data_IF_228393688069
#
_entry.id   IF_228393688069
#
_cell.length_a   1.000
_cell.length_b   1.000
_cell.length_c   1.000
_cell.angle_alpha   90.00
_cell.angle_beta   90.00
_cell.angle_gamma   90.00
#
_symmetry.space_group_name_H-M   'P 1'
#
loop_
_entity.id
_entity.type
_entity.pdbx_description
1 polymer ?
#
# COMPACT_ATOMS: atom_id res chain seq x y z
N UNK A 1 -3.16 28.37 3.79
CA UNK A 1 -2.77 27.42 5.14
C UNK A 1 -1.78 26.56 4.84
N UNK A 2 -0.28 26.81 4.16
CA UNK A 2 0.52 25.71 3.84
C UNK A 2 0.89 25.68 5.32
N UNK A 3 0.44 24.31 5.39
CA UNK A 3 1.36 23.53 7.18
C UNK A 3 2.72 22.90 6.62
N UNK A 4 3.58 22.51 5.41
CA UNK A 4 4.33 22.41 5.08
C UNK A 4 5.61 23.60 4.42
N UNK A 5 6.55 24.05 4.79
CA UNK A 5 7.56 25.07 4.50
C UNK A 5 7.85 24.68 2.89
N UNK A 6 7.79 25.30 1.45
CA UNK A 6 7.92 24.80 0.25
C UNK A 6 9.57 24.23 0.37
N UNK A 7 10.33 24.66 1.28
CA UNK A 7 11.87 23.94 1.63
C UNK A 7 12.03 22.22 1.38
N UNK A 8 10.71 21.62 2.08
CA UNK A 8 10.66 19.95 2.70
C UNK A 8 9.60 19.67 2.02
N UNK A 9 9.26 20.13 0.77
CA UNK A 9 7.90 19.20 0.53
C UNK A 9 8.54 17.96 -0.59
N UNK A 10 9.72 18.04 -1.06
CA UNK A 10 10.23 16.98 -1.90
C UNK A 10 10.50 16.02 -0.98
N UNK A 11 11.09 16.69 0.21
CA UNK A 11 11.96 15.26 1.33
C UNK A 11 10.44 14.80 1.80
N UNK A 12 9.37 15.37 2.18
CA UNK A 12 8.06 14.93 2.62
C UNK A 12 7.69 13.70 1.64
N UNK A 13 7.88 14.04 0.47
CA UNK A 13 6.97 13.54 -0.68
C UNK A 13 7.57 11.92 -0.63
N UNK A 14 8.96 11.75 -0.77
CA UNK A 14 9.92 10.69 -0.34
C UNK A 14 9.78 10.30 0.87
N UNK A 15 9.69 10.54 1.66
CA UNK A 15 9.34 9.88 3.09
C UNK A 15 7.96 9.59 3.11
N UNK A 16 7.13 10.38 2.64
CA UNK A 16 5.59 9.73 2.45
C UNK A 16 5.65 8.10 1.37
N UNK A 17 6.75 8.46 0.26
CA UNK A 17 6.43 6.96 -0.25
C UNK A 17 6.94 5.41 0.55
N UNK A 18 8.48 6.20 1.35
CA UNK A 18 8.83 5.16 1.94
C UNK A 18 8.28 4.73 2.99
N UNK A 19 7.07 5.42 3.71
CA UNK A 19 6.53 5.04 4.62
C UNK A 19 5.36 4.13 4.31
N UNK A 20 4.63 4.10 3.23
CA UNK A 20 3.67 3.54 2.61
C UNK A 20 4.28 2.17 2.18
N UNK A 21 5.83 1.97 1.61
CA UNK A 21 6.56 1.04 1.73
C UNK A 21 6.51 0.00 2.58
N UNK A 22 6.78 0.16 3.37
CA UNK A 22 7.09 -0.44 5.26
C UNK A 22 5.74 -1.02 5.58
N UNK A 23 4.35 0.28 5.89
CA UNK A 23 3.57 0.08 6.04
C UNK A 23 2.57 -1.16 5.46
N UNK A 24 1.76 -1.94 6.06
CA UNK A 24 0.91 -3.35 5.73
C UNK A 24 -0.19 -2.42 5.64
N UNK A 25 -0.42 -2.33 3.68
CA UNK A 25 -1.99 -1.86 3.51
C UNK A 25 -3.39 -2.28 4.46
N UNK A 26 -2.97 -3.86 5.03
CA UNK A 26 -4.21 -4.05 5.54
C UNK A 26 -3.28 -4.96 6.48
N UNK A 27 -4.65 -5.17 7.72
CA UNK A 27 -4.55 -6.76 8.82
C UNK A 27 -5.57 -6.97 8.80
N UNK A 28 -5.59 -8.48 8.07
CA UNK A 28 -7.08 -9.59 8.66
C UNK A 28 -6.78 -10.51 9.68
N UNK A 29 -7.89 -10.54 10.75
CA UNK A 29 -8.30 -11.31 11.98
C UNK A 29 -9.19 -12.51 10.96
N UNK A 30 -8.79 -13.88 11.34
CA UNK A 30 -9.90 -14.91 10.91
C UNK A 30 -10.02 -15.64 11.84
N UNK A 31 -10.94 -16.79 11.92
CA UNK A 31 -11.44 -17.82 13.17
C UNK A 31 -12.85 -18.40 12.82
N UNK A 32 -12.38 -20.08 13.48
CA UNK A 32 -13.45 -20.96 13.55
C UNK A 32 -14.21 -21.38 14.92
N UNK A 33 -13.53 -20.97 15.79
CA UNK A 33 -13.24 -21.22 17.13
C UNK A 33 -11.93 -22.36 17.46
N UNK A 34 -11.45 -23.04 16.64
CA UNK A 34 -10.85 -24.00 16.41
C UNK A 34 -9.04 -23.13 16.47
N UNK A 35 -9.54 -22.10 15.27
CA UNK A 35 -8.35 -22.05 14.17
C UNK A 35 -8.41 -20.47 14.11
N UNK A 36 -7.46 -20.05 14.58
CA UNK A 36 -7.52 -18.47 14.54
C UNK A 36 -6.01 -17.93 13.97
N UNK A 37 -6.40 -16.92 13.05
CA UNK A 37 -5.35 -16.72 12.18
C UNK A 37 -5.00 -14.88 12.36
N UNK A 38 -3.83 -14.55 11.68
CA UNK A 38 -4.02 -13.18 11.65
C UNK A 38 -2.96 -12.91 10.18
N UNK A 39 -3.68 -12.40 9.17
CA UNK A 39 -1.98 -11.84 7.97
C UNK A 39 -2.50 -10.54 7.54
N UNK A 40 -1.11 -10.02 7.81
CA UNK A 40 -0.71 -8.87 7.16
C UNK A 40 -0.40 -8.87 5.70
N UNK A 41 -0.75 -7.86 5.19
CA UNK A 41 -0.76 -7.58 3.74
C UNK A 41 0.23 -6.58 3.78
N UNK A 42 1.16 -6.41 3.30
CA UNK A 42 2.31 -5.35 2.54
C UNK A 42 1.98 -5.42 1.23
N UNK A 43 2.67 -3.85 0.65
CA UNK A 43 2.40 -3.93 -1.03
C UNK A 43 2.70 -5.59 -2.02
N UNK A 44 4.33 -5.65 -1.69
CA UNK A 44 5.06 -6.85 -2.28
C UNK A 44 4.48 -8.25 -1.84
N UNK A 45 4.57 -8.34 -0.57
CA UNK A 45 3.96 -9.71 -0.13
C UNK A 45 2.96 -9.49 0.79
N UNK A 46 2.16 -10.98 1.53
CA UNK A 46 1.64 -10.86 2.63
C UNK A 46 2.38 -11.98 3.62
N UNK A 47 2.42 -11.40 4.80
CA UNK A 47 2.57 -12.88 5.76
C UNK A 47 1.10 -13.39 6.75
N UNK A 48 0.98 -14.50 7.07
CA UNK A 48 -0.10 -15.20 7.31
C UNK A 48 0.46 -15.88 8.61
N UNK A 49 -0.24 -15.91 9.93
CA UNK A 49 0.11 -16.67 10.83
C UNK A 49 -0.50 -17.13 11.28
N UNK A 50 -1.20 -18.41 11.40
CA UNK A 50 -2.00 -19.42 11.93
C UNK A 50 -1.89 -19.99 13.58
N UNK A 51 -2.94 -19.75 14.40
CA UNK A 51 -2.56 -20.08 16.00
C UNK A 51 -3.83 -21.54 16.18
N UNK A 52 -3.43 -22.78 17.15
CA UNK A 52 -4.14 -23.18 17.52
C UNK A 52 -3.79 -24.34 17.24
N UNK A 53 -3.34 -24.59 16.25
CA UNK A 53 -2.67 -25.87 14.99
C UNK A 53 -1.32 -26.44 15.36
N UNK A 54 -0.80 -27.31 15.43
CA UNK A 54 0.46 -27.33 15.26
C UNK A 54 0.68 -28.13 14.21
N UNK A 55 0.94 -26.91 13.01
CA UNK A 55 1.70 -27.57 11.70
C UNK A 55 2.58 -26.83 11.19
N UNK A 56 3.76 -28.13 10.67
CA UNK A 56 5.16 -27.34 10.37
C UNK A 56 4.84 -25.70 9.75
N UNK A 57 4.34 -25.70 8.87
CA UNK A 57 4.20 -23.98 8.21
C UNK A 57 3.29 -22.83 9.14
N UNK A 58 3.20 -23.01 10.42
CA UNK A 58 2.16 -21.99 11.34
C UNK A 58 2.43 -20.62 10.55
N UNK A 59 3.54 -19.84 9.53
CA UNK A 59 3.93 -18.88 8.77
C UNK A 59 4.18 -19.21 7.68
N UNK A 60 2.90 -18.87 7.06
CA UNK A 60 3.00 -18.39 5.29
C UNK A 60 3.44 -16.88 4.66
N UNK A 61 4.27 -17.20 3.46
CA UNK A 61 4.69 -16.10 3.09
C UNK A 61 3.97 -15.93 1.79
N UNK A 62 3.83 -15.23 1.00
CA UNK A 62 3.08 -15.38 -0.32
C UNK A 62 3.22 -14.02 -1.25
N UNK A 63 3.93 -13.96 -2.48
CA UNK A 63 4.35 -12.97 -3.13
C UNK A 63 2.73 -12.19 -3.07
N UNK A 64 2.31 -10.85 -3.50
CA UNK A 64 1.40 -10.50 -4.14
C UNK A 64 0.75 -11.16 -5.33
N UNK A 65 1.92 -11.06 -6.22
CA UNK A 65 1.05 -12.00 -7.55
C UNK A 65 1.11 -13.07 -7.95
N UNK A 66 1.78 -14.07 -6.83
CA UNK A 66 1.14 -15.54 -6.29
C UNK A 66 -0.34 -15.45 -5.90
N UNK A 67 -0.78 -14.83 -5.00
CA UNK A 67 -2.28 -14.42 -4.55
C UNK A 67 -3.05 -14.76 -5.60
N UNK A 68 -3.15 -14.43 -6.91
CA UNK A 68 -3.59 -14.24 -7.85
C UNK A 68 -4.57 -15.52 -8.19
N UNK A 69 -3.52 -16.78 -7.68
CA UNK A 69 -3.59 -18.33 -7.95
C UNK A 69 -4.93 -18.53 -6.94
N UNK A 70 -4.90 -17.81 -5.79
CA UNK A 70 -5.62 -18.36 -4.92
C UNK A 70 -7.16 -17.69 -5.21
N UNK A 71 -7.98 -17.64 -6.36
CA UNK A 71 -9.02 -17.11 -6.98
C UNK A 71 -10.29 -17.40 -5.68
N UNK A 72 -10.48 -18.49 -5.44
CA UNK A 72 -11.55 -18.73 -4.98
C UNK A 72 -12.21 -17.84 -4.03
N UNK A 73 -11.24 -17.04 -3.40
CA UNK A 73 -11.50 -15.66 -2.27
C UNK A 73 -11.31 -14.50 -1.94
N UNK A 74 -10.25 -14.45 -3.36
CA UNK A 74 -9.52 -12.97 -3.29
C UNK A 74 -9.33 -12.74 -4.27
N UNK A 75 -9.59 -13.21 -5.98
CA UNK A 75 -9.71 -13.01 -6.92
C UNK A 75 -9.84 -11.59 -7.29
N UNK A 76 -10.91 -11.12 -7.62
CA UNK A 76 -10.56 -8.85 -7.66
C UNK A 76 -10.10 -8.37 -6.97
N UNK A 77 -9.55 -8.99 -5.67
CA UNK A 77 -8.61 -7.82 -4.59
C UNK A 77 -7.49 -8.22 -5.33
N UNK A 78 -7.15 -9.77 -5.32
CA UNK A 78 -5.92 -9.78 -5.53
C UNK A 78 -5.02 -9.39 -6.89
N UNK A 79 -5.76 -9.10 -7.31
CA UNK A 79 -5.74 -8.05 -9.49
C UNK A 79 -5.55 -6.74 -8.83
N UNK A 80 -6.57 -6.50 -8.00
CA UNK A 80 -6.16 -4.89 -7.43
C UNK A 80 -5.37 -4.63 -6.46
N UNK A 81 -4.44 -5.62 -6.03
CA UNK A 81 -3.38 -5.49 -4.97
C UNK A 81 -2.44 -5.30 -5.77
N UNK A 82 -1.71 -6.12 -6.83
CA UNK A 82 -1.19 -6.13 -7.84
C UNK A 82 -0.79 -5.39 -8.59
N UNK A 83 -1.76 -4.63 -8.73
CA UNK A 83 -2.20 -3.27 -10.05
C UNK A 83 -1.44 -2.17 -8.98
N UNK A 84 -1.83 -2.62 -7.88
CA UNK A 84 -1.50 -1.26 -6.97
C UNK A 84 0.26 -1.35 -6.53
N UNK A 85 0.60 -2.34 -6.37
CA UNK A 85 2.17 -2.56 -6.40
C UNK A 85 2.68 -2.22 -7.66
N UNK A 86 2.23 -2.40 -8.77
CA UNK A 86 2.76 -2.13 -9.54
C UNK A 86 3.28 -0.66 -9.85
N UNK A 87 1.98 0.31 -9.80
CA UNK A 87 1.79 1.88 -9.53
C UNK A 87 2.63 2.09 -8.78
N UNK A 88 2.59 1.72 -7.13
CA UNK A 88 3.67 1.09 -6.02
C UNK A 88 5.20 1.52 -6.31
N UNK A 89 5.47 0.42 -7.07
CA UNK A 89 6.93 0.45 -7.40
C UNK A 89 7.45 1.41 -8.42
N UNK A 90 6.45 1.92 -9.50
CA UNK A 90 7.01 3.03 -10.09
C UNK A 90 7.29 4.28 -9.38
N UNK A 91 6.67 4.63 -7.97
CA UNK A 91 6.13 5.77 -7.37
C UNK A 91 7.46 5.83 -6.92
N UNK A 92 7.96 4.07 -6.05
CA UNK A 92 9.07 3.89 -4.84
C UNK A 92 10.25 3.77 -5.95
N UNK A 93 10.90 3.60 -7.70
CA UNK A 93 11.59 3.83 -8.26
C UNK A 93 11.84 5.22 -8.25
N UNK A 94 10.68 6.14 -8.88
CA UNK A 94 10.90 7.57 -9.10
C UNK A 94 11.05 8.20 -7.71
N UNK A 95 10.77 7.65 -6.23
CA UNK A 95 11.59 9.00 -5.53
C UNK A 95 13.24 7.91 -4.71
N UNK A 96 13.34 7.36 -5.08
CA UNK A 96 15.26 6.86 -5.35
C UNK A 96 15.36 7.63 -6.30
N UNK A 97 14.79 7.59 -7.46
CA UNK A 97 15.71 8.43 -8.38
C UNK A 97 15.64 10.25 -7.81
N UNK A 98 14.66 10.70 -7.42
CA UNK A 98 14.84 12.19 -6.98
C UNK A 98 15.61 12.39 -6.13
N UNK A 99 15.24 11.09 -4.80
CA UNK A 99 16.04 11.69 -3.73
C UNK A 99 17.92 11.70 -4.00
N UNK A 100 18.42 10.91 -5.51
CA UNK A 100 19.37 10.99 -5.82
C UNK A 100 20.03 11.51 -6.70
N UNK A 101 19.04 12.89 -7.78
CA UNK A 101 19.41 13.19 -8.72
C UNK A 101 18.00 13.96 -9.14
N UNK A 102 17.60 15.00 -7.65
CA UNK A 102 16.79 15.86 -7.61
C UNK A 102 16.49 16.75 -8.69
N UNK A 103 17.73 17.63 -9.45
CA UNK A 103 17.63 18.57 -9.99
C UNK A 103 17.36 18.28 -11.62
N UNK A 104 17.67 16.67 -12.01
CA UNK A 104 17.54 15.69 -13.15
C UNK A 104 16.27 15.42 -13.19
N UNK A 105 15.75 15.00 -11.90
CA UNK A 105 14.28 14.53 -11.85
C UNK A 105 13.11 15.31 -12.10
N UNK A 106 13.75 17.08 -11.77
CA UNK A 106 12.44 17.81 -12.03
C UNK A 106 12.72 18.65 -13.31
N UNK A 107 13.74 18.18 -13.79
CA UNK A 107 14.04 18.83 -15.09
C UNK A 107 13.39 17.80 -16.27
N UNK A 108 13.39 16.66 -16.05
CA UNK A 108 12.38 15.40 -16.59
C UNK A 108 11.11 15.46 -16.53
N UNK A 109 10.73 15.94 -15.46
CA UNK A 109 9.11 16.21 -15.41
C UNK A 109 8.06 17.35 -15.49
N UNK A 110 7.57 17.41 -15.95
CA UNK A 110 6.57 18.72 -16.31
C UNK A 110 5.89 18.98 -14.82
N UNK A 111 5.73 17.86 -14.12
CA UNK A 111 4.75 18.29 -12.84
C UNK A 111 5.64 18.54 -11.35
N UNK A 112 5.01 19.16 -10.86
CA UNK A 112 5.82 19.30 -9.58
C UNK A 112 5.91 17.69 -8.82
N UNK A 113 7.17 17.36 -8.08
CA UNK A 113 6.93 16.00 -7.57
C UNK A 113 6.29 15.92 -7.05
N UNK A 114 5.59 16.67 -5.35
CA UNK A 114 4.68 16.51 -4.59
C UNK A 114 3.17 16.19 -5.24
N UNK A 115 2.87 16.59 -6.69
CA UNK A 115 1.76 16.60 -7.27
C UNK A 115 1.74 15.18 -7.96
N UNK A 116 3.29 14.94 -8.11
CA UNK A 116 3.64 13.55 -8.82
C UNK A 116 3.08 11.92 -7.89
N UNK A 117 3.74 12.77 -6.64
CA UNK A 117 3.83 11.60 -5.87
C UNK A 117 2.49 11.20 -4.78
N UNK A 118 2.17 12.03 -4.53
CA UNK A 118 0.24 12.75 -4.22
C UNK A 118 -0.32 12.14 -5.00
N UNK A 119 -0.68 12.28 -6.12
CA UNK A 119 -0.86 11.50 -7.37
C UNK A 119 -1.11 9.74 -7.22
N UNK A 120 0.44 9.50 -7.27
CA UNK A 120 0.64 8.13 -7.68
C UNK A 120 0.13 7.21 -6.28
N UNK A 121 0.44 7.84 -4.66
CA UNK A 121 0.08 7.33 -3.46
C UNK A 121 -1.37 7.56 -3.34
N UNK A 122 -2.24 8.57 -3.80
CA UNK A 122 -3.74 8.64 -3.77
C UNK A 122 -4.38 7.21 -4.77
N UNK A 123 -3.72 6.95 -5.87
CA UNK A 123 -4.34 5.82 -6.69
C UNK A 123 -4.01 4.34 -5.92
N UNK A 124 -2.65 4.29 -5.57
CA UNK A 124 -2.19 3.10 -4.82
C UNK A 124 -3.13 2.99 -3.57
N UNK A 125 -3.59 4.28 -2.75
CA UNK A 125 -4.74 4.43 -1.65
C UNK A 125 -6.14 3.68 -1.92
N UNK A 126 -6.29 4.25 -2.85
CA UNK A 126 -7.69 3.96 -3.54
C UNK A 126 -8.07 2.39 -4.09
N UNK A 127 -6.65 2.04 -5.02
CA UNK A 127 -6.94 0.07 -5.11
C UNK A 127 -6.13 -0.56 -4.25
N UNK A 128 -5.95 -0.21 -3.05
CA UNK A 128 -5.95 -1.11 -1.97
C UNK A 128 -6.92 -0.88 -0.71
N UNK A 129 -7.43 0.94 -0.63
CA UNK A 129 -9.11 0.51 -0.07
C UNK A 129 -9.91 -0.03 -0.86
N UNK A 130 -10.13 0.02 -1.84
CA UNK A 130 -11.04 -0.83 -2.48
C UNK A 130 -11.04 -2.37 -2.65
N UNK A 131 -9.96 -2.87 -2.56
CA UNK A 131 -9.37 -4.12 -2.28
C UNK A 131 -9.68 -4.86 -0.86
N UNK A 132 -9.47 -3.91 -0.06
CA UNK A 132 -9.97 -4.29 1.17
C UNK A 132 -11.82 -4.19 1.61
N UNK A 133 -12.49 -3.22 1.19
CA UNK A 133 -13.78 -3.52 0.86
C UNK A 133 -13.83 -4.55 0.20
N UNK A 134 -13.67 -4.78 -1.06
CA UNK A 134 -13.99 -6.01 -1.28
C UNK A 134 -13.72 -7.11 -0.36
N UNK A 135 -12.69 -7.52 0.04
CA UNK A 135 -12.03 -8.76 0.97
C UNK A 135 -13.46 -8.41 2.63
N UNK A 136 -13.73 -7.69 2.55
CA UNK A 136 -14.88 -7.64 3.77
C UNK A 136 -16.27 -8.20 3.26
N UNK A 137 -16.54 -7.77 2.24
CA UNK A 137 -17.78 -8.20 0.84
C UNK A 137 -17.86 -8.93 0.77
N UNK A 138 -16.98 -9.60 -0.17
CA UNK A 138 -17.15 -11.12 -0.51
C UNK A 138 -16.91 -12.12 0.45
N UNK A 139 -17.62 -12.61 0.35
CA UNK A 139 -18.44 -13.91 1.72
C UNK A 139 -17.23 -14.80 2.00
N UNK A 140 -16.26 -15.13 1.32
CA UNK A 140 -15.10 -16.24 1.11
C UNK A 140 -14.33 -15.94 1.85
N UNK A 141 -14.33 -14.96 2.36
CA UNK A 141 -13.00 -14.64 3.90
C UNK A 141 -13.78 -14.73 5.05
N UNK A 142 -13.54 -15.48 5.67
CA UNK A 142 -14.12 -15.88 6.61
C UNK A 142 -13.24 -14.61 7.95
N UNK A 143 -12.84 -13.16 7.62
CA UNK A 143 -12.66 -12.81 8.56
C UNK A 143 -13.01 -10.98 8.68
N UNK A 144 -12.60 -10.55 9.42
CA UNK A 144 -12.09 -8.92 9.28
C UNK A 144 -11.08 -8.04 8.84
N UNK A 145 -11.17 -7.44 8.01
CA UNK A 145 -9.75 -7.01 7.84
C UNK A 145 -10.09 -5.36 7.74
N UNK A 146 -9.16 -4.94 8.34
CA UNK A 146 -8.82 -3.28 9.16
C UNK A 146 -7.75 -2.68 7.94
N UNK A 147 -7.93 -1.79 7.21
CA UNK A 147 -7.33 -0.88 6.32
C UNK A 147 -6.35 -0.04 6.87
N UNK A 148 -5.21 -0.46 6.97
CA UNK A 148 -4.24 0.45 7.90
C UNK A 148 -3.58 1.41 6.55
N UNK A 149 -2.44 1.14 5.81
CA UNK A 149 -1.48 1.71 5.04
C UNK A 149 -2.67 2.15 3.54
N UNK A 150 -3.73 1.18 3.46
CA UNK A 150 -4.92 1.67 2.37
C UNK A 150 -5.41 2.75 3.16
N UNK A 151 -5.65 3.36 4.06
CA UNK A 151 -6.15 4.80 4.86
C UNK A 151 -5.27 5.80 5.06
N UNK A 152 -3.52 5.80 5.33
CA UNK A 152 -2.30 6.31 5.25
C UNK A 152 -2.37 6.71 4.10
N UNK A 153 -1.77 6.09 3.19
CA UNK A 153 -1.79 6.55 1.34
C UNK A 153 -2.86 7.58 1.11
N UNK A 154 -3.87 7.83 1.42
CA UNK A 154 -5.07 8.43 0.67
C UNK A 154 -4.83 9.69 1.42
N UNK A 155 -4.11 9.83 3.00
CA UNK A 155 -3.86 10.78 3.68
C UNK A 155 -3.06 11.85 3.29
N UNK A 156 -1.74 10.89 2.95
CA UNK A 156 -0.34 11.52 2.46
C UNK A 156 -0.41 12.26 1.40
N UNK A 157 -1.22 11.14 0.49
CA UNK A 157 -1.61 11.87 -0.58
C UNK A 157 -2.09 13.34 -0.75
N UNK A 158 -3.31 13.44 0.52
CA UNK A 158 -3.95 14.43 0.41
C UNK A 158 -3.03 15.65 0.90
N UNK A 159 -2.14 15.41 2.33
CA UNK A 159 -1.09 16.19 2.26
C UNK A 159 -0.33 16.89 1.13
N UNK A 160 0.13 16.16 0.48
CA UNK A 160 1.53 16.11 -0.54
C UNK A 160 0.24 17.06 -2.15
N UNK A 161 -0.77 16.65 -1.71
CA UNK A 161 -1.52 17.25 -3.21
C UNK A 161 -2.12 18.92 -2.97
N UNK A 162 -1.81 19.44 -1.46
CA UNK A 162 -2.22 20.32 -0.23
C UNK A 162 -0.98 21.33 -0.23
N UNK A 163 0.33 20.55 -0.50
CA UNK A 163 1.43 21.07 -0.17
C UNK A 163 1.98 22.33 -1.14
N UNK A 164 1.82 23.43 -1.21
CA UNK A 164 2.56 24.83 -1.98
C UNK A 164 3.93 24.72 -1.60
N UNK A 165 4.49 24.70 -3.28
CA UNK A 165 5.71 24.85 -3.35
C UNK A 165 5.79 26.12 -4.10
N UNK A 166 5.62 27.41 -2.97
CA UNK A 166 6.01 29.00 -3.52
C UNK A 166 7.49 28.89 -3.29
#
# INVERSE_FOLDING_TARGET
MAWVKSEYAGELAVLSTWLVAVAPWSASVFGNGQITGVVFRFLPFRVQYLYGISIPNELNFVWAWQAIRFQEYTGVAAVLWTVALAAFAVALGASIHYYAREATFEASLPLDPTRFFGGALGIVGLLTLVGTVLLNLDGGFPGTTVPIGALVAPVLAGVLLTADRT
#
